data_IF_839972169478
#
_entry.id   IF_839972169478
#
_cell.length_a   1.000
_cell.length_b   1.000
_cell.length_c   1.000
_cell.angle_alpha   90.00
_cell.angle_beta   90.00
_cell.angle_gamma   90.00
#
_symmetry.space_group_name_H-M   'P 1'
#
loop_
_entity.id
_entity.type
_entity.pdbx_description
1 polymer ?
#
# COMPACT_ATOMS: atom_id res chain seq x y z
N UNK A 1 42.18 -33.32 35.33
CA UNK A 1 41.11 -32.11 34.63
C UNK A 1 41.19 -31.97 33.50
N UNK A 2 39.63 -32.25 32.89
CA UNK A 2 39.21 -32.59 31.34
C UNK A 2 38.50 -31.43 31.53
N UNK A 3 39.13 -30.53 30.28
CA UNK A 3 38.33 -29.71 29.70
C UNK A 3 37.83 -29.70 28.81
N UNK A 4 36.73 -29.13 28.76
CA UNK A 4 35.42 -29.44 27.95
C UNK A 4 35.65 -28.70 26.52
N UNK A 5 35.02 -29.42 25.76
CA UNK A 5 34.46 -29.02 24.22
C UNK A 5 33.36 -28.45 23.89
N UNK A 6 32.61 -27.85 24.42
CA UNK A 6 31.02 -27.90 23.68
C UNK A 6 31.16 -26.70 22.41
N UNK A 7 31.04 -27.65 21.39
CA UNK A 7 30.86 -26.83 20.41
C UNK A 7 28.93 -26.20 20.14
N UNK A 8 28.49 -25.06 20.20
CA UNK A 8 27.58 -24.48 20.31
C UNK A 8 27.37 -23.92 18.68
N UNK A 9 27.13 -24.91 17.65
CA UNK A 9 26.39 -24.99 16.63
C UNK A 9 25.80 -23.92 16.00
N UNK A 10 26.08 -22.49 15.91
CA UNK A 10 25.00 -21.63 15.32
C UNK A 10 24.37 -21.91 14.24
N UNK A 11 23.10 -22.06 14.83
CA UNK A 11 21.67 -22.41 13.68
C UNK A 11 22.24 -21.03 13.05
N UNK A 12 21.79 -20.43 11.86
CA UNK A 12 21.81 -19.43 10.94
C UNK A 12 20.25 -19.43 10.01
N UNK A 13 19.66 -18.77 11.17
CA UNK A 13 18.22 -19.21 10.54
C UNK A 13 18.06 -17.75 9.13
N UNK A 14 18.40 -18.49 8.31
CA UNK A 14 18.12 -17.61 7.01
C UNK A 14 16.32 -17.78 6.71
N UNK A 15 15.45 -16.54 7.11
CA UNK A 15 14.79 -16.02 6.87
C UNK A 15 14.28 -14.93 6.37
N UNK A 16 14.34 -14.97 4.87
CA UNK A 16 14.25 -13.58 3.83
C UNK A 16 12.75 -13.21 4.31
N UNK A 17 12.39 -12.91 4.89
CA UNK A 17 10.73 -12.71 5.13
C UNK A 17 10.44 -10.94 5.39
N UNK A 18 10.27 -10.11 4.37
CA UNK A 18 10.16 -8.78 4.46
C UNK A 18 8.89 -8.60 5.60
N UNK A 19 9.39 -7.66 6.10
CA UNK A 19 8.96 -7.23 7.55
C UNK A 19 7.11 -7.22 6.55
N UNK A 20 6.15 -7.40 8.22
CA UNK A 20 4.71 -6.99 7.54
C UNK A 20 4.13 -6.36 8.67
N UNK A 21 3.58 -5.27 8.56
CA UNK A 21 3.01 -4.53 9.05
C UNK A 21 0.91 -4.05 9.07
N UNK A 22 0.63 -4.83 10.22
CA UNK A 22 -0.62 -4.37 9.49
C UNK A 22 -1.19 -2.53 10.11
N UNK A 23 -2.40 -2.04 9.54
CA UNK A 23 -2.79 -1.20 9.46
C UNK A 23 -3.48 -0.45 10.67
N UNK A 24 -3.87 -1.33 11.45
CA UNK A 24 -4.38 -1.25 12.75
C UNK A 24 -3.97 -2.34 13.71
N UNK A 25 -3.79 -2.34 14.80
CA UNK A 25 -2.94 -3.76 15.44
C UNK A 25 -4.08 -4.21 16.35
N UNK A 26 -5.26 -3.43 16.28
CA UNK A 26 -6.58 -4.37 17.31
C UNK A 26 -7.62 -4.65 15.34
N UNK A 27 -7.17 -4.92 14.72
CA UNK A 27 -8.43 -5.36 13.19
C UNK A 27 -8.51 -3.83 12.43
N UNK A 28 -8.72 -3.75 11.33
CA UNK A 28 -9.57 -2.60 10.44
C UNK A 28 -10.91 -2.33 11.24
N UNK A 29 -11.46 -0.98 11.23
CA UNK A 29 -12.43 -0.51 11.61
C UNK A 29 -13.86 -1.23 10.77
N UNK A 30 -14.63 -1.80 10.98
CA UNK A 30 -15.85 -2.52 10.32
C UNK A 30 -15.26 -4.20 10.14
N UNK A 31 -13.98 -4.31 10.52
CA UNK A 31 -13.78 -5.90 10.40
C UNK A 31 -12.93 -6.63 11.27
N UNK A 32 -12.71 -6.05 12.72
CA UNK A 32 -12.62 -6.54 13.81
C UNK A 32 -12.46 -7.68 13.87
N UNK A 33 -13.73 -8.55 14.01
CA UNK A 33 -14.41 -10.13 14.32
C UNK A 33 -13.73 -10.72 13.01
N UNK A 34 -13.56 -10.28 11.72
CA UNK A 34 -12.79 -11.04 10.59
C UNK A 34 -11.46 -11.13 10.74
N UNK A 35 -10.82 -10.13 11.03
CA UNK A 35 -8.97 -10.07 11.09
C UNK A 35 -8.50 -11.28 11.49
N UNK A 36 -8.74 -12.30 11.72
CA UNK A 36 -8.12 -13.56 12.01
C UNK A 36 -8.51 -14.50 11.15
N UNK A 37 -9.19 -14.09 9.94
CA UNK A 37 -9.64 -14.61 8.51
C UNK A 37 -8.73 -15.28 7.62
N UNK A 38 -8.45 -16.14 7.29
CA UNK A 38 -7.02 -16.54 6.52
C UNK A 38 -7.11 -16.02 5.00
N UNK A 39 -5.81 -15.19 4.80
CA UNK A 39 -6.34 -14.52 3.63
C UNK A 39 -6.14 -16.07 1.83
N UNK A 40 -6.72 -16.07 0.99
CA UNK A 40 -7.13 -16.89 -0.10
C UNK A 40 -6.03 -16.75 -0.81
N UNK A 41 -5.90 -17.68 -1.71
CA UNK A 41 -5.26 -17.63 -2.98
C UNK A 41 -5.79 -17.83 -4.20
N UNK A 42 -6.84 -16.87 -4.53
CA UNK A 42 -7.95 -16.96 -5.74
C UNK A 42 -6.84 -17.50 -6.88
N UNK A 43 -5.80 -16.85 -7.57
CA UNK A 43 -4.94 -17.66 -8.58
C UNK A 43 -3.67 -17.69 -7.51
N UNK A 44 -2.82 -18.38 -8.43
CA UNK A 44 -0.90 -17.78 -8.19
C UNK A 44 -0.51 -16.74 -7.95
N UNK A 45 -0.77 -16.18 -8.70
CA UNK A 45 -0.11 -14.71 -8.52
C UNK A 45 -0.88 -13.83 -7.14
N UNK A 46 -2.25 -13.69 -6.91
CA UNK A 46 -3.12 -13.37 -6.60
C UNK A 46 -3.63 -13.66 -4.72
N UNK A 47 -3.96 -12.73 -4.03
CA UNK A 47 -4.78 -13.03 -2.67
C UNK A 47 -5.91 -12.50 -2.82
N UNK A 48 -6.56 -13.00 -2.00
CA UNK A 48 -8.18 -12.79 -1.52
C UNK A 48 -8.33 -12.89 -0.20
N UNK A 49 -9.63 -12.56 0.48
CA UNK A 49 -9.92 -12.48 1.85
C UNK A 49 -9.59 -11.56 2.64
N UNK A 50 -8.95 -10.52 2.52
CA UNK A 50 -8.23 -9.22 2.79
C UNK A 50 -9.40 -8.96 4.26
N UNK A 51 -9.22 -9.29 5.50
CA UNK A 51 -9.38 -8.15 6.81
C UNK A 51 -8.55 -7.96 7.43
N UNK A 52 -7.39 -8.06 7.55
CA UNK A 52 -6.01 -7.32 8.20
C UNK A 52 -5.46 -7.00 7.16
N UNK A 53 -5.59 -5.90 6.80
CA UNK A 53 -4.95 -5.26 5.61
C UNK A 53 -3.36 -4.42 6.41
N UNK A 54 -2.66 -4.78 5.33
CA UNK A 54 -1.21 -4.52 5.83
C UNK A 54 0.02 -4.19 5.03
N UNK A 55 0.87 -4.06 5.30
CA UNK A 55 1.89 -3.77 4.53
C UNK A 55 2.68 -4.19 4.39
N UNK A 56 3.06 -5.01 3.30
CA UNK A 56 4.93 -5.21 3.19
C UNK A 56 6.19 -4.45 2.89
N UNK A 57 7.39 -4.08 3.68
CA UNK A 57 8.30 -3.69 4.06
C UNK A 57 9.33 -3.79 2.91
N UNK A 58 9.72 -3.07 1.70
CA UNK A 58 11.03 -3.82 0.77
C UNK A 58 11.69 -2.54 0.96
N UNK A 59 12.89 -2.76 1.92
CA UNK A 59 13.95 -1.97 2.09
C UNK A 59 14.69 -1.48 0.91
N UNK A 60 15.26 -0.68 0.61
CA UNK A 60 16.85 -0.52 -0.23
C UNK A 60 17.99 -1.38 0.34
N UNK A 61 18.88 -1.15 -0.25
CA UNK A 61 20.03 -2.06 -0.13
C UNK A 61 20.71 -1.00 1.19
N UNK A 62 21.33 -1.78 1.64
CA UNK A 62 21.97 -0.45 2.80
C UNK A 62 22.80 0.32 2.62
N UNK A 63 22.47 1.46 2.88
CA UNK A 63 23.66 2.78 2.44
C UNK A 63 23.05 3.78 0.75
N UNK A 64 21.90 3.00 0.03
CA UNK A 64 21.46 3.28 -0.92
C UNK A 64 20.13 4.24 -1.00
N UNK A 65 19.32 3.66 0.37
CA UNK A 65 18.53 5.10 1.14
C UNK A 65 18.29 6.53 0.20
N UNK A 66 17.48 7.05 -0.57
CA UNK A 66 17.31 8.26 -0.73
C UNK A 66 16.30 8.98 -0.14
N UNK A 67 15.63 8.63 0.35
CA UNK A 67 14.43 9.28 1.66
C UNK A 67 12.78 9.01 1.20
N UNK A 68 12.76 8.66 -0.17
CA UNK A 68 11.86 8.31 -0.75
C UNK A 68 11.07 7.15 -0.45
N UNK A 69 9.58 7.41 -0.48
CA UNK A 69 8.83 6.34 -0.37
C UNK A 69 7.75 6.10 -0.99
N UNK A 70 7.60 4.93 -1.92
CA UNK A 70 6.34 4.69 -2.36
C UNK A 70 4.91 3.50 -1.74
N UNK A 71 3.94 3.31 -1.16
CA UNK A 71 3.04 2.83 -1.35
C UNK A 71 2.54 2.17 -2.52
N UNK A 72 2.98 0.92 -2.62
CA UNK A 72 2.39 0.22 -3.77
C UNK A 72 0.92 -0.28 -3.84
N UNK A 73 0.14 -0.10 -4.58
CA UNK A 73 -1.28 -0.93 -4.54
C UNK A 73 -1.26 -1.44 -5.84
N UNK A 74 -1.48 -2.98 -5.71
CA UNK A 74 -2.21 -3.90 -6.89
C UNK A 74 -3.43 -3.72 -7.04
N UNK A 75 -3.95 -3.82 -8.21
CA UNK A 75 -5.15 -4.23 -8.70
C UNK A 75 -6.07 -5.65 -8.60
N UNK A 76 -6.61 -5.65 -9.12
CA UNK A 76 -7.45 -6.72 -9.30
C UNK A 76 -8.95 -6.74 -8.60
N UNK A 77 -9.20 -5.30 -9.15
CA UNK A 77 -10.89 -5.18 -9.48
C UNK A 77 -11.95 -5.08 -7.99
N UNK A 78 -10.92 -4.97 -7.25
CA UNK A 78 -11.64 -5.07 -5.44
C UNK A 78 -12.52 -6.77 -5.05
N UNK A 79 -11.44 -7.26 -5.99
CA UNK A 79 -11.77 -8.49 -5.73
C UNK A 79 -10.70 -9.76 -5.32
N UNK A 80 -9.83 -9.61 -5.70
CA UNK A 80 -8.38 -10.23 -5.41
C UNK A 80 -7.29 -9.07 -5.43
N UNK A 81 -6.31 -9.31 -5.27
CA UNK A 81 -5.24 -8.44 -4.98
C UNK A 81 -4.28 -8.63 -6.23
N UNK A 82 -3.46 -8.57 -6.99
CA UNK A 82 -2.37 -9.07 -8.26
C UNK A 82 -1.09 -9.09 -7.65
N UNK A 83 -1.12 -9.32 -6.22
CA UNK A 83 0.03 -8.81 -5.10
C UNK A 83 1.45 -9.29 -5.95
N UNK A 84 1.50 -10.54 -6.61
CA UNK A 84 3.06 -10.75 -7.15
C UNK A 84 3.64 -9.53 -8.07
N UNK A 85 2.84 -9.51 -9.43
CA UNK A 85 3.07 -9.31 -10.58
C UNK A 85 2.73 -6.88 -10.04
N UNK A 86 1.95 -6.74 -9.51
CA UNK A 86 1.83 -5.00 -9.46
C UNK A 86 2.22 -4.72 -8.11
N UNK A 87 2.41 -6.05 -7.17
CA UNK A 87 2.62 -5.31 -5.59
C UNK A 87 4.33 -5.92 -5.60
N UNK A 88 4.66 -7.02 -5.24
CA UNK A 88 6.04 -7.11 -4.88
C UNK A 88 7.24 -7.21 -6.07
N UNK A 89 6.74 -7.04 -7.33
CA UNK A 89 8.20 -6.93 -8.52
C UNK A 89 8.85 -5.67 -8.69
N UNK A 90 7.28 -4.44 -9.03
CA UNK A 90 7.70 -3.50 -8.41
C UNK A 90 8.32 -2.45 -7.20
N UNK A 91 8.02 -3.12 -6.15
CA UNK A 91 8.57 -3.04 -4.95
C UNK A 91 10.06 -2.98 -5.18
N UNK A 92 10.07 -4.51 -5.16
CA UNK A 92 11.68 -5.01 -5.69
C UNK A 92 12.31 -3.87 -6.31
N UNK A 93 12.06 -3.64 -7.34
CA UNK A 93 12.71 -2.42 -8.60
C UNK A 93 12.73 -1.19 -7.85
N UNK A 94 11.87 -0.97 -7.10
CA UNK A 94 12.44 0.26 -6.46
C UNK A 94 12.94 0.55 -5.28
N UNK A 95 13.12 -0.55 -4.73
CA UNK A 95 13.82 -0.73 -3.28
C UNK A 95 15.12 -0.81 -3.91
N UNK A 96 16.00 -1.69 -5.31
CA UNK A 96 16.95 -1.42 -6.01
C UNK A 96 17.22 0.25 -6.39
N UNK A 97 16.80 1.09 -6.72
CA UNK A 97 16.31 2.50 -7.00
C UNK A 97 17.22 3.00 -5.82
N UNK A 98 16.68 2.96 -4.64
CA UNK A 98 17.36 3.60 -2.98
C UNK A 98 15.97 4.17 -2.90
N UNK A 99 14.90 3.25 -2.97
CA UNK A 99 13.40 4.14 -2.50
C UNK A 99 12.62 3.01 -1.69
N UNK A 100 12.36 3.40 -0.52
CA UNK A 100 11.53 2.76 0.50
C UNK A 100 10.53 2.08 0.02
N UNK A 101 10.32 0.99 -0.59
CA UNK A 101 8.50 0.33 -0.94
C UNK A 101 7.55 -0.28 -0.16
N UNK A 102 6.40 -0.17 -0.25
CA UNK A 102 5.79 -0.57 0.82
C UNK A 102 4.13 -1.39 0.23
N UNK A 103 4.53 -2.32 -0.05
CA UNK A 103 3.51 -3.35 -1.16
C UNK A 103 1.80 -3.24 0.27
N UNK A 104 0.39 -2.34 0.16
CA UNK A 104 -0.66 -2.30 0.47
C UNK A 104 -1.81 -3.55 0.14
N UNK A 105 -2.03 -4.48 0.84
CA UNK A 105 -3.05 -5.22 0.80
C UNK A 105 -4.27 -4.44 1.51
N UNK A 106 -4.65 -4.23 0.36
CA UNK A 106 -6.47 -3.60 1.45
C UNK A 106 -7.42 -4.50 1.13
N UNK A 107 -8.12 -3.86 1.85
CA UNK A 107 -9.66 -4.98 1.91
C UNK A 107 -10.34 -4.70 0.98
N UNK A 108 -10.91 -5.73 0.65
CA UNK A 108 -11.68 -6.40 -1.11
C UNK A 108 -13.36 -6.09 -1.05
N UNK A 109 -13.45 -5.16 -1.49
CA UNK A 109 -14.85 -4.78 -1.55
C UNK A 109 -16.15 -5.51 -2.30
N UNK A 110 -15.64 -5.66 -3.06
CA UNK A 110 -16.27 -6.97 -4.47
C UNK A 110 -16.09 -8.38 -4.01
N UNK A 111 -15.87 -9.19 -3.37
CA UNK A 111 -15.96 -10.21 -2.81
C UNK A 111 -16.99 -10.59 -1.94
N UNK A 112 -17.52 -11.93 -2.56
CA UNK A 112 -18.66 -12.29 -2.08
C UNK A 112 -18.59 -12.62 -0.52
N UNK A 113 -19.84 -12.13 -0.02
CA UNK A 113 -20.58 -11.88 1.51
C UNK A 113 -19.04 -10.95 1.85
N UNK A 114 -18.40 -9.78 1.72
CA UNK A 114 -17.50 -9.73 1.71
C UNK A 114 -18.22 -8.37 3.08
N UNK A 115 -19.32 -7.33 2.83
CA UNK A 115 -19.76 -6.35 3.61
C UNK A 115 -19.38 -5.28 3.65
N UNK A 116 -18.23 -5.33 2.80
CA UNK A 116 -17.14 -4.12 2.63
C UNK A 116 -17.86 -2.96 1.00
N UNK A 117 -17.27 -1.63 1.51
CA UNK A 117 -17.32 -0.78 0.41
C UNK A 117 -16.24 -0.32 -0.26
N UNK A 118 -15.84 0.07 -1.58
CA UNK A 118 -14.66 0.83 -1.68
C UNK A 118 -14.49 2.47 -1.37
N UNK A 119 -15.31 2.72 -0.73
CA UNK A 119 -15.23 4.09 -0.47
C UNK A 119 -14.98 4.20 0.72
N UNK A 120 -15.70 3.60 1.60
CA UNK A 120 -15.01 3.30 2.67
C UNK A 120 -14.20 2.80 3.44
N UNK A 121 -14.04 1.41 2.73
CA UNK A 121 -12.83 0.37 3.57
C UNK A 121 -11.77 0.43 2.55
N UNK A 122 -11.48 0.30 1.33
CA UNK A 122 -10.76 0.13 0.60
C UNK A 122 -9.76 1.76 0.35
N UNK A 123 -10.62 2.52 0.89
CA UNK A 123 -10.34 3.94 0.87
C UNK A 123 -9.57 4.22 2.15
N UNK A 124 -10.33 3.92 3.28
CA UNK A 124 -9.57 3.81 4.48
C UNK A 124 -8.03 3.18 4.78
N UNK A 125 -7.93 1.92 3.78
CA UNK A 125 -6.78 1.49 4.14
C UNK A 125 -5.78 2.27 3.13
N UNK A 126 -6.20 2.70 2.06
CA UNK A 126 -5.43 3.85 1.28
C UNK A 126 -4.49 5.16 2.27
N UNK A 127 -5.62 5.34 2.90
CA UNK A 127 -5.90 6.39 3.96
C UNK A 127 -4.35 6.54 5.40
N UNK A 128 -4.83 5.41 5.42
CA UNK A 128 -4.20 4.63 7.02
C UNK A 128 -2.65 4.33 6.53
N UNK A 129 -2.76 3.80 5.44
CA UNK A 129 -1.25 3.19 4.79
C UNK A 129 -0.42 4.61 4.45
N UNK A 130 -1.02 5.74 4.01
CA UNK A 130 -0.24 6.96 3.79
C UNK A 130 0.14 7.36 5.16
N UNK A 131 -0.65 7.73 6.46
CA UNK A 131 -0.47 7.99 7.25
C UNK A 131 0.12 7.14 8.45
N UNK A 132 0.12 5.91 8.06
CA UNK A 132 1.37 4.59 9.03
C UNK A 132 2.99 5.28 8.49
N UNK A 133 2.51 5.06 7.06
CA UNK A 133 4.01 5.43 6.55
C UNK A 133 5.02 6.74 6.90
N UNK A 134 3.89 8.07 6.83
CA UNK A 134 4.46 9.03 7.50
C UNK A 134 4.59 9.27 9.02
N UNK A 135 4.20 8.47 9.73
CA UNK A 135 3.75 8.68 11.30
C UNK A 135 5.43 7.49 11.66
N UNK A 136 5.54 6.83 11.10
CA UNK A 136 7.23 6.13 11.12
C UNK A 136 7.90 6.51 10.07
N UNK A 137 8.16 7.44 9.70
CA UNK A 137 9.10 7.82 8.51
C UNK A 137 10.20 8.10 8.79
N UNK A 138 10.55 8.33 10.31
CA UNK A 138 11.98 8.55 11.13
C UNK A 138 12.70 7.03 11.22
N UNK A 139 11.46 5.75 11.45
CA UNK A 139 12.64 4.94 11.64
C UNK A 139 12.81 3.86 10.17
N UNK A 140 12.34 4.46 9.10
CA UNK A 140 12.74 3.89 7.74
C UNK A 140 13.24 5.12 7.29
N UNK A 141 14.24 6.07 7.77
CA UNK A 141 15.11 7.22 7.34
C UNK A 141 14.35 7.99 6.14
N UNK A 142 13.05 8.07 6.16
CA UNK A 142 12.24 8.80 4.90
C UNK A 142 11.83 10.00 5.03
N UNK A 143 11.73 11.29 4.31
CA UNK A 143 11.78 12.46 4.10
C UNK A 143 10.10 12.30 4.03
N UNK A 144 9.14 12.78 5.14
CA UNK A 144 7.87 12.67 4.95
C UNK A 144 7.27 13.78 4.26
N UNK A 145 7.74 14.65 3.32
CA UNK A 145 7.31 15.12 2.08
C UNK A 145 7.70 14.07 0.86
N UNK A 146 7.76 13.40 0.81
CA UNK A 146 8.17 12.39 -0.27
C UNK A 146 7.71 11.16 -0.43
N UNK A 147 6.60 10.88 0.20
CA UNK A 147 5.79 9.61 0.25
C UNK A 147 5.02 9.48 -0.99
N UNK A 148 5.12 8.96 -1.39
CA UNK A 148 4.09 8.61 -2.85
C UNK A 148 3.11 7.57 -3.06
N UNK A 149 2.75 7.29 -3.62
CA UNK A 149 1.66 6.02 -3.95
C UNK A 149 1.71 5.44 -5.36
N UNK A 150 1.71 4.20 -5.40
CA UNK A 150 1.53 3.67 -7.09
C UNK A 150 0.44 2.56 -7.18
N UNK A 151 -0.34 3.52 -7.99
CA UNK A 151 -1.61 2.34 -8.21
C UNK A 151 -1.84 1.63 -9.14
N UNK A 152 -2.53 0.74 -9.51
CA UNK A 152 -2.43 -0.70 -10.61
C UNK A 152 -4.56 -0.72 -10.65
N UNK A 153 -4.97 -0.26 -11.89
CA UNK A 153 -6.14 -0.85 -11.91
C UNK A 153 -6.77 -0.49 -10.88
N UNK A 154 -7.65 -0.90 -10.15
CA UNK A 154 -8.41 -1.06 -8.98
C UNK A 154 -7.53 -0.14 -7.93
N UNK A 155 -6.32 -0.70 -8.18
CA UNK A 155 -5.59 0.21 -6.91
C UNK A 155 -5.13 1.72 -7.55
N UNK A 156 -5.52 2.00 -8.31
CA UNK A 156 -5.39 3.06 -8.82
C UNK A 156 -6.48 4.04 -8.67
N UNK A 157 -7.09 3.28 -8.51
CA UNK A 157 -8.90 4.17 -7.84
C UNK A 157 -8.80 4.14 -6.17
N UNK A 158 -7.97 3.08 -5.44
CA UNK A 158 -7.83 3.74 -3.77
C UNK A 158 -6.53 4.78 -3.75
N UNK A 159 -5.94 5.04 -4.60
CA UNK A 159 -4.77 5.86 -5.21
C UNK A 159 -5.49 7.45 -5.45
N UNK A 160 -6.10 7.06 -6.60
CA UNK A 160 -7.45 8.32 -6.70
C UNK A 160 -8.27 9.04 -5.65
N UNK A 161 -8.66 8.01 -4.84
CA UNK A 161 -9.02 8.45 -3.71
C UNK A 161 -8.71 9.03 -2.57
N UNK A 162 -6.90 9.02 -2.25
CA UNK A 162 -6.21 9.42 -1.53
C UNK A 162 -5.72 10.60 -2.20
N UNK A 163 -5.18 10.64 -3.19
CA UNK A 163 -5.14 12.19 -3.86
C UNK A 163 -5.60 13.20 -4.13
N UNK A 164 -7.12 13.18 -4.40
CA UNK A 164 -7.96 14.11 -4.72
C UNK A 164 -8.99 14.30 -4.16
N UNK A 165 -9.66 13.57 -3.44
CA UNK A 165 -10.48 13.53 -2.16
C UNK A 165 -9.76 14.15 -0.80
N UNK A 166 -8.39 13.33 -0.57
CA UNK A 166 -8.14 14.20 0.49
C UNK A 166 -8.57 13.59 1.91
N UNK A 167 -7.36 13.17 2.51
CA UNK A 167 -7.57 12.08 4.01
C UNK A 167 -7.10 13.53 4.91
N UNK A 168 -7.52 14.15 5.63
CA UNK A 168 -7.26 15.73 6.29
C UNK A 168 -6.68 14.76 7.65
N UNK A 169 -6.02 14.53 8.19
CA UNK A 169 -5.89 14.49 9.79
C UNK A 169 -6.93 14.92 10.39
N UNK A 170 -7.77 14.25 11.59
CA UNK A 170 -8.25 14.70 12.92
C UNK A 170 -7.46 15.26 14.01
N UNK A 171 -7.31 16.17 14.32
CA UNK A 171 -6.25 16.62 15.32
C UNK A 171 -7.12 16.02 16.38
N UNK A 172 -8.38 16.31 16.61
CA UNK A 172 -8.53 15.10 17.79
C UNK A 172 -8.67 13.33 17.73
N UNK A 173 -8.62 12.92 17.02
CA UNK A 173 -8.38 11.41 17.15
C UNK A 173 -7.60 11.12 18.30
N UNK A 174 -8.16 9.81 19.16
CA UNK A 174 -7.43 9.52 19.99
C UNK A 174 -5.93 8.45 19.20
N UNK A 175 -6.05 8.41 17.79
CA UNK A 175 -4.95 7.24 17.16
C UNK A 175 -4.14 8.57 16.70
N UNK A 176 -3.21 8.56 16.68
CA UNK A 176 -2.01 9.83 16.96
C UNK A 176 -1.77 9.63 14.78
N UNK A 177 -1.74 8.20 14.81
CA UNK A 177 -1.53 8.11 13.41
C UNK A 177 -2.89 8.83 12.26
N UNK A 178 -4.11 9.08 12.73
CA UNK A 178 -4.97 9.73 11.87
C UNK A 178 -5.31 10.69 12.50
N UNK A 179 -4.78 11.16 13.39
CA UNK A 179 -4.54 13.00 13.11
C UNK A 179 -3.22 13.71 11.86
N UNK A 180 -2.43 12.74 11.46
CA UNK A 180 -1.60 12.93 10.05
C UNK A 180 -2.89 13.00 8.92
N UNK A 181 -2.51 13.63 7.80
CA UNK A 181 -2.82 13.81 6.15
C UNK A 181 -3.05 12.54 5.98
N UNK A 182 -3.21 12.32 4.95
CA UNK A 182 -3.97 10.92 4.46
C UNK A 182 -2.58 11.01 2.70
N UNK A 183 -2.79 12.47 2.42
CA UNK A 183 -2.57 12.50 0.98
C UNK A 183 -1.57 12.24 0.77
N UNK A 184 -1.07 11.65 -0.33
CA UNK A 184 0.53 11.16 -1.14
C UNK A 184 0.78 12.65 -1.62
N UNK A 185 2.50 12.61 -1.38
CA UNK A 185 3.65 13.75 -2.22
C UNK A 185 3.29 13.62 -3.72
N UNK A 186 3.19 12.49 -4.12
CA UNK A 186 2.96 12.28 -5.53
C UNK A 186 2.30 11.28 -5.43
N UNK A 187 1.89 10.77 -7.10
CA UNK A 187 1.25 9.70 -7.50
C UNK A 187 1.58 9.00 -9.07
N UNK A 188 1.80 7.58 -8.71
CA UNK A 188 1.97 6.82 -9.64
C UNK A 188 0.68 5.78 -10.23
N UNK A 189 -0.08 6.58 -11.55
CA UNK A 189 -1.24 5.57 -11.88
C UNK A 189 -0.83 4.91 -12.95
N UNK A 190 -0.87 3.64 -12.84
CA UNK A 190 -0.72 2.41 -13.96
C UNK A 190 -2.04 1.91 -14.35
N UNK A 191 -2.48 2.42 -15.78
CA UNK A 191 -3.73 1.91 -16.16
C UNK A 191 -5.43 1.81 -15.12
N UNK A 192 -4.96 3.21 -14.31
CA UNK A 192 -6.15 3.26 -13.19
C UNK A 192 -7.68 2.71 -13.49
N UNK A 193 -8.08 2.31 -12.75
CA UNK A 193 -9.82 2.75 -12.96
C UNK A 193 -10.34 3.69 -12.41
N UNK A 194 -11.67 4.04 -12.95
CA UNK A 194 -12.24 5.17 -13.05
C UNK A 194 -12.74 5.82 -11.93
N UNK A 195 -12.99 4.85 -10.24
CA UNK A 195 -13.44 5.26 -9.39
C UNK A 195 -12.30 6.73 -8.67
N UNK A 196 -12.79 7.46 -7.85
CA UNK A 196 -12.13 8.66 -7.26
C UNK A 196 -11.12 9.55 -8.25
N UNK A 197 -11.35 9.25 -9.23
CA UNK A 197 -10.62 10.37 -10.54
C UNK A 197 -11.81 11.44 -10.51
N UNK A 198 -11.73 12.74 -10.29
CA UNK A 198 -12.76 13.97 -9.95
C UNK A 198 -13.11 14.17 -11.56
N UNK A 199 -13.90 15.30 -11.92
CA UNK A 199 -14.82 15.78 -13.37
C UNK A 199 -13.39 16.77 -13.54
N UNK A 200 -12.86 17.87 -12.41
CA UNK A 200 -12.01 18.57 -12.83
C UNK A 200 -10.45 18.19 -11.75
N UNK A 201 -9.54 18.66 -12.06
CA UNK A 201 -8.29 17.90 -11.20
C UNK A 201 -7.94 18.87 -10.10
N UNK A 202 -8.12 19.01 -8.70
CA UNK A 202 -7.91 19.52 -7.77
C UNK A 202 -6.76 20.41 -7.85
N UNK A 203 -6.78 21.69 -7.71
CA UNK A 203 -5.51 22.74 -8.09
C UNK A 203 -4.33 22.23 -6.88
N UNK A 204 -4.91 21.72 -5.35
CA UNK A 204 -3.98 21.55 -4.38
C UNK A 204 -3.87 19.27 -4.89
N UNK A 205 -3.66 19.02 -6.22
CA UNK A 205 -3.33 17.55 -6.32
C UNK A 205 -1.97 17.71 -6.23
N UNK A 206 -1.37 16.14 -6.05
CA UNK A 206 -0.16 16.13 -5.92
C UNK A 206 0.63 15.91 -7.71
N UNK A 207 1.83 16.13 -7.84
CA UNK A 207 2.51 15.60 -8.93
C UNK A 207 1.91 14.04 -9.50
N UNK A 208 1.52 13.81 -10.84
CA UNK A 208 1.63 12.63 -11.43
C UNK A 208 2.52 12.34 -12.07
N UNK A 209 2.37 11.09 -12.31
CA UNK A 209 2.74 9.76 -13.58
C UNK A 209 1.84 8.84 -13.67
N UNK A 210 1.64 9.12 -15.33
CA UNK A 210 0.48 8.36 -15.60
C UNK A 210 1.35 7.57 -16.52
N UNK A 211 0.34 6.15 -16.86
CA UNK A 211 1.14 5.09 -17.68
C UNK A 211 -0.09 4.15 -18.33
N UNK A 212 -0.81 4.16 -19.38
CA UNK A 212 -1.37 3.78 -19.60
C UNK A 212 -1.38 3.09 -21.32
N UNK A 213 -1.56 1.49 -21.64
CA UNK A 213 -1.27 1.61 -22.94
C UNK A 213 -2.57 1.59 -23.93
N UNK A 214 -2.23 1.93 -24.86
CA UNK A 214 -3.65 3.08 -25.86
C UNK A 214 -4.25 2.10 -26.39
N UNK A 215 -4.38 0.17 -26.49
CA UNK A 215 -5.29 -0.51 -26.76
C UNK A 215 -5.90 -0.97 -25.69
N UNK A 216 -5.66 -0.71 -24.02
CA UNK A 216 -6.36 -0.97 -22.76
C UNK A 216 -7.65 -0.66 -23.09
N UNK A 217 -8.66 -1.42 -23.40
CA UNK A 217 -10.37 -1.07 -23.41
C UNK A 217 -11.06 -1.10 -21.90
N UNK A 218 -10.10 -1.36 -21.29
CA UNK A 218 -10.35 -1.49 -19.71
C UNK A 218 -10.25 -0.40 -18.82
N UNK A 219 -9.11 0.45 -19.09
CA UNK A 219 -9.13 1.83 -18.58
C UNK A 219 -9.22 3.02 -19.46
N UNK A 220 -11.05 3.43 -19.61
CA UNK A 220 -11.28 4.76 -19.91
C UNK A 220 -10.79 5.48 -19.32
N UNK A 221 -9.81 6.33 -19.04
CA UNK A 221 -9.09 7.33 -17.85
C UNK A 221 -8.89 8.00 -19.01
N UNK A 222 -9.75 9.40 -19.54
CA UNK A 222 -9.45 10.82 -20.04
C UNK A 222 -9.34 11.57 -18.86
N UNK A 223 -7.59 12.06 -18.69
CA UNK A 223 -7.20 13.14 -17.68
C UNK A 223 -7.21 14.49 -19.46
N UNK A 224 -8.19 15.23 -18.96
CA UNK A 224 -8.08 16.50 -19.83
C UNK A 224 -7.06 17.00 -18.79
N UNK A 225 -5.94 17.45 -19.85
CA UNK A 225 -5.05 18.30 -18.76
C UNK A 225 -4.89 20.02 -19.36
N UNK A 226 -5.41 20.09 -19.96
CA UNK A 226 -5.96 21.95 -20.01
C UNK A 226 -6.30 22.38 -19.03
#
# INVERSE_FOLDING_TARGET
MSAILCIVAMISTSQNDKPVIHLWPNGAPGSESRQKEAETKPNPWSVGNIYNPSLTVYQPILGTANGTAVIVVPGGGHRELVVGEEGHKPAEFMSKLGITAFVLKHRLAREKDSGLTVEKDARADGYRAVRLVRSRAKEWNLNPYRIGMMGFSAGGEVLSMAAFQGGPGDSASPDLIDRLDAKPNFGIWIYPGPLGIPAEVPANSPPAFVLVANDDGSANVCLDLV
#
